data_IF_761820230607
#
_entry.id   IF_761820230607
#
_cell.length_a   1.000
_cell.length_b   1.000
_cell.length_c   1.000
_cell.angle_alpha   90.00
_cell.angle_beta   90.00
_cell.angle_gamma   90.00
#
_symmetry.space_group_name_H-M   'P 1'
#
loop_
_entity.id
_entity.type
_entity.pdbx_description
1 polymer ?
#
# COMPACT_ATOMS: atom_id res chain seq x y z
N UNK A 1 -6.17 -10.94 -25.44
CA UNK A 1 -6.04 -10.15 -23.70
C UNK A 1 -6.40 -11.34 -23.07
N UNK A 2 -6.17 -11.66 -21.84
CA UNK A 2 -6.78 -12.34 -21.04
C UNK A 2 -7.77 -11.90 -20.88
N UNK A 3 -9.11 -12.84 -20.36
CA UNK A 3 -10.48 -11.95 -19.79
C UNK A 3 -9.91 -11.67 -18.15
N UNK A 4 -10.36 -10.52 -18.15
CA UNK A 4 -10.95 -10.14 -16.74
C UNK A 4 -11.62 -10.46 -15.81
N UNK A 5 -10.86 -11.13 -14.67
CA UNK A 5 -11.32 -11.96 -13.44
C UNK A 5 -12.75 -11.34 -13.04
N UNK A 6 -13.21 -10.26 -13.20
CA UNK A 6 -13.95 -9.50 -11.96
C UNK A 6 -15.15 -10.37 -11.79
N UNK A 7 -15.69 -11.64 -12.19
CA UNK A 7 -16.61 -12.34 -11.69
C UNK A 7 -16.04 -13.27 -10.69
N UNK A 8 -14.98 -14.12 -10.95
CA UNK A 8 -14.20 -14.47 -9.73
C UNK A 8 -13.67 -13.43 -8.69
N UNK A 9 -13.31 -12.48 -8.67
CA UNK A 9 -12.71 -11.48 -7.08
C UNK A 9 -14.05 -11.45 -6.88
N UNK A 10 -15.44 -11.11 -7.78
CA UNK A 10 -16.79 -10.87 -6.67
C UNK A 10 -17.18 -11.73 -6.14
N UNK A 11 -16.99 -13.09 -6.51
CA UNK A 11 -17.27 -14.25 -5.93
C UNK A 11 -16.30 -14.41 -4.53
N UNK A 12 -15.11 -14.27 -4.71
CA UNK A 12 -14.08 -14.01 -3.37
C UNK A 12 -14.62 -13.05 -2.00
N UNK A 13 -14.20 -11.80 -2.78
CA UNK A 13 -15.25 -10.57 -2.13
C UNK A 13 -16.14 -11.17 -1.48
N UNK A 14 -17.56 -11.47 -2.23
CA UNK A 14 -18.84 -11.91 -0.91
C UNK A 14 -18.55 -11.95 0.06
N UNK A 15 -17.64 -12.83 -0.12
CA UNK A 15 -17.68 -13.09 1.83
C UNK A 15 -17.43 -12.26 3.09
N UNK A 16 -17.03 -10.60 1.96
CA UNK A 16 -16.97 -9.28 3.07
C UNK A 16 -18.40 -8.72 3.20
N UNK A 17 -19.28 -8.46 2.01
CA UNK A 17 -20.38 -8.11 2.34
C UNK A 17 -20.75 -7.81 3.66
N UNK A 18 -20.44 -8.26 4.70
CA UNK A 18 -20.93 -8.19 6.00
C UNK A 18 -20.13 -7.15 6.65
N UNK A 19 -20.68 -6.17 7.71
CA UNK A 19 -20.02 -5.18 8.35
C UNK A 19 -18.85 -5.43 8.56
N UNK A 20 -17.77 -4.66 8.96
CA UNK A 20 -16.29 -5.16 8.73
C UNK A 20 -16.23 -5.47 10.85
N UNK A 21 -16.87 -4.56 11.26
CA UNK A 21 -16.99 -4.96 12.36
C UNK A 21 -17.50 -6.22 13.41
N UNK A 22 -17.98 -6.57 12.39
CA UNK A 22 -18.91 -7.85 12.81
C UNK A 22 -18.24 -9.51 12.19
N UNK A 23 -16.93 -9.17 11.69
CA UNK A 23 -16.11 -10.33 11.50
C UNK A 23 -15.21 -10.96 12.47
N UNK A 24 -15.52 -12.08 12.77
CA UNK A 24 -14.78 -12.52 13.78
C UNK A 24 -13.47 -12.60 14.01
N UNK A 25 -12.84 -12.82 12.71
CA UNK A 25 -11.40 -12.57 12.43
C UNK A 25 -10.84 -10.81 13.04
N UNK A 26 -12.02 -10.21 12.80
CA UNK A 26 -11.28 -8.45 13.51
C UNK A 26 -11.39 -8.76 15.25
N UNK A 27 -12.40 -8.95 15.50
CA UNK A 27 -12.80 -9.29 17.13
C UNK A 27 -11.37 -10.08 17.79
N UNK A 28 -10.98 -10.92 16.68
CA UNK A 28 -10.03 -12.28 17.46
C UNK A 28 -8.88 -11.35 17.31
N UNK A 29 -8.43 -10.31 15.84
CA UNK A 29 -7.21 -9.56 16.11
C UNK A 29 -7.28 -8.86 16.68
N UNK A 30 -7.91 -7.50 17.30
CA UNK A 30 -7.99 -7.04 18.51
C UNK A 30 -7.87 -7.54 20.02
N UNK A 31 -8.81 -9.16 20.28
CA UNK A 31 -8.51 -9.12 21.24
C UNK A 31 -6.77 -9.70 21.81
N UNK A 32 -5.89 -10.77 20.49
CA UNK A 32 -4.66 -10.80 20.57
C UNK A 32 -3.88 -9.39 20.28
N UNK A 33 -3.92 -8.27 19.44
CA UNK A 33 -3.71 -7.47 19.56
C UNK A 33 -3.31 -6.73 21.17
N UNK A 34 -4.34 -6.50 21.58
CA UNK A 34 -4.76 -6.54 23.41
C UNK A 34 -3.27 -7.01 24.40
N UNK A 35 -3.21 -8.45 23.93
CA UNK A 35 -2.64 -9.26 24.77
C UNK A 35 -1.32 -9.35 24.23
N UNK A 36 -0.76 -9.59 23.09
CA UNK A 36 0.20 -8.96 22.97
C UNK A 36 0.81 -7.73 23.75
N UNK A 37 0.36 -6.84 23.29
CA UNK A 37 0.97 -5.08 23.79
C UNK A 37 0.75 -5.60 25.39
N UNK A 38 0.40 -6.45 26.18
CA UNK A 38 -0.04 -6.42 27.74
C UNK A 38 1.31 -6.90 28.06
N UNK A 39 2.24 -7.78 26.90
CA UNK A 39 3.19 -8.37 27.64
C UNK A 39 3.22 -9.86 27.72
N UNK A 40 2.17 -10.37 26.89
CA UNK A 40 2.10 -11.73 27.24
C UNK A 40 2.13 -12.99 26.61
N UNK A 41 3.17 -12.78 25.49
CA UNK A 41 3.62 -13.36 24.44
C UNK A 41 4.83 -13.70 24.53
N UNK A 42 5.40 -14.46 23.38
CA UNK A 42 6.72 -14.74 23.06
C UNK A 42 7.16 -13.53 21.67
N UNK A 43 6.85 -13.02 21.37
CA UNK A 43 6.71 -11.95 20.58
C UNK A 43 7.16 -10.48 21.28
N UNK A 44 7.60 -9.31 20.82
CA UNK A 44 7.96 -7.97 21.31
C UNK A 44 6.55 -6.98 21.14
N UNK A 45 6.07 -6.45 22.20
CA UNK A 45 4.46 -5.85 22.54
C UNK A 45 3.85 -5.57 21.36
N UNK A 46 5.03 -4.55 20.60
CA UNK A 46 4.83 -3.92 19.45
C UNK A 46 4.87 -5.16 18.31
N UNK A 47 5.02 -5.98 18.23
CA UNK A 47 4.72 -6.95 16.86
C UNK A 47 3.40 -7.63 17.31
N UNK A 48 2.78 -7.16 18.11
CA UNK A 48 1.14 -7.43 18.51
C UNK A 48 0.23 -6.56 17.32
N UNK A 49 0.65 -5.37 17.18
CA UNK A 49 0.03 -4.16 16.23
C UNK A 49 0.57 -5.16 14.67
N UNK A 50 0.98 -5.83 14.47
CA UNK A 50 1.36 -6.18 13.31
C UNK A 50 0.15 -6.86 12.91
N UNK A 51 -0.42 -7.75 14.16
CA UNK A 51 -1.84 -8.58 13.63
C UNK A 51 -2.93 -8.15 13.20
N UNK A 52 -2.73 -6.85 13.59
CA UNK A 52 -3.67 -5.80 12.95
C UNK A 52 -4.16 -6.09 11.22
N UNK A 53 -2.80 -6.88 10.68
CA UNK A 53 -3.24 -7.03 9.21
C UNK A 53 -4.50 -7.48 8.78
N UNK A 54 -5.22 -8.12 10.00
CA UNK A 54 -6.49 -9.10 9.99
C UNK A 54 -7.56 -8.05 9.44
N UNK A 55 -7.46 -6.94 11.05
CA UNK A 55 -8.27 -5.73 10.52
C UNK A 55 -8.30 -5.14 9.09
N UNK A 56 -7.15 -4.72 8.77
CA UNK A 56 -6.59 -4.02 7.69
C UNK A 56 -7.14 -4.76 6.26
N UNK A 57 -6.97 -6.46 6.25
CA UNK A 57 -7.61 -7.06 5.06
C UNK A 57 -9.24 -7.33 5.21
N UNK A 58 -9.70 -7.33 6.36
CA UNK A 58 -11.44 -7.00 6.18
C UNK A 58 -12.14 -5.54 5.74
N UNK A 59 -11.19 -4.68 5.96
CA UNK A 59 -11.40 -3.50 5.92
C UNK A 59 -11.28 -3.12 4.28
N UNK A 60 -10.44 -3.28 3.82
CA UNK A 60 -9.94 -3.30 2.17
C UNK A 60 -10.92 -4.26 1.50
N UNK A 61 -11.17 -5.62 1.78
CA UNK A 61 -12.07 -6.08 1.26
C UNK A 61 -13.13 -5.91 1.38
N UNK A 62 -13.93 -5.67 2.22
CA UNK A 62 -15.00 -4.82 1.84
C UNK A 62 -15.43 -3.43 1.63
N UNK A 63 -14.12 -2.93 1.60
CA UNK A 63 -13.80 -1.63 0.33
C UNK A 63 -14.22 -1.90 -0.99
N UNK A 64 -13.39 -2.80 -1.13
CA UNK A 64 -13.39 -3.92 -2.92
C UNK A 64 -14.51 -4.24 -3.21
N UNK A 65 -15.27 -5.01 -2.26
CA UNK A 65 -16.47 -5.87 -2.33
C UNK A 65 -17.81 -4.79 -2.86
N UNK A 66 -17.70 -3.74 -1.93
CA UNK A 66 -18.65 -2.97 -2.48
C UNK A 66 -18.94 -2.25 -3.67
N UNK A 67 -17.57 -1.45 -3.41
CA UNK A 67 -17.13 -0.70 -5.19
C UNK A 67 -17.15 -1.96 -6.66
N UNK A 68 -17.17 -3.45 -6.55
CA UNK A 68 -17.58 -4.17 -7.33
C UNK A 68 -19.02 -4.55 -7.69
N UNK A 69 -19.53 -4.56 -6.43
CA UNK A 69 -20.79 -5.12 -6.42
C UNK A 69 -21.80 -3.98 -6.32
N UNK A 70 -21.90 -2.57 -6.31
CA UNK A 70 -22.39 -1.90 -6.19
C UNK A 70 -21.67 -0.26 -7.11
N UNK A 71 -20.66 -0.52 -7.40
CA UNK A 71 -19.12 0.99 -7.76
C UNK A 71 -19.99 1.90 -6.12
N UNK A 72 -20.27 1.71 -5.26
CA UNK A 72 -20.39 2.51 -4.25
C UNK A 72 -18.89 2.82 -3.29
N UNK A 73 -18.34 3.59 -3.20
CA UNK A 73 -17.26 3.78 -2.72
C UNK A 73 -17.59 3.70 -0.51
N UNK A 74 -17.44 2.67 0.17
CA UNK A 74 -17.11 3.02 1.42
C UNK A 74 -16.06 3.52 2.12
N UNK A 75 -16.09 4.75 2.27
CA UNK A 75 -15.12 5.79 2.63
C UNK A 75 -14.70 5.35 4.14
N UNK A 76 -15.81 5.34 4.90
CA UNK A 76 -15.55 4.47 6.34
C UNK A 76 -14.61 3.17 6.31
N UNK A 77 -14.60 2.44 5.58
CA UNK A 77 -14.10 1.17 5.62
C UNK A 77 -12.41 1.28 5.08
N UNK A 78 -12.35 2.17 4.10
CA UNK A 78 -11.00 2.40 3.39
C UNK A 78 -10.14 3.57 4.37
N UNK A 79 -10.92 4.38 5.12
CA UNK A 79 -10.00 5.51 6.15
C UNK A 79 -9.73 4.28 7.30
N UNK A 80 -10.61 3.31 7.73
CA UNK A 80 -10.24 2.47 8.77
C UNK A 80 -9.02 1.53 7.84
N UNK A 81 -8.88 1.20 6.83
CA UNK A 81 -8.10 0.19 6.51
C UNK A 81 -6.29 1.10 6.15
N UNK A 82 -6.69 2.24 5.63
CA UNK A 82 -5.23 3.22 5.60
C UNK A 82 -4.86 3.54 6.60
N UNK A 83 -5.53 4.12 8.28
CA UNK A 83 -5.07 4.16 9.48
C UNK A 83 -4.18 2.46 9.98
N UNK A 84 -5.23 1.74 9.71
CA UNK A 84 -4.63 0.55 10.28
C UNK A 84 -3.19 0.39 10.07
N UNK A 85 -3.22 0.44 8.51
CA UNK A 85 -1.79 0.31 7.56
C UNK A 85 -0.69 1.21 8.09
N UNK A 86 -0.96 2.15 8.13
CA UNK A 86 0.09 3.32 9.03
C UNK A 86 0.26 2.87 10.21
N UNK A 87 -0.51 2.66 10.78
CA UNK A 87 -0.47 2.11 12.53
C UNK A 87 0.90 0.62 12.51
N UNK A 88 0.75 0.15 11.97
CA UNK A 88 1.23 -1.25 11.36
C UNK A 88 2.58 -0.79 10.73
N UNK A 89 2.93 -0.06 9.80
CA UNK A 89 4.04 0.23 9.09
C UNK A 89 5.01 1.12 10.41
N UNK A 90 4.57 1.98 11.36
CA UNK A 90 4.91 2.62 11.85
C UNK A 90 5.31 2.06 13.51
N UNK A 91 4.78 1.11 13.71
CA UNK A 91 5.07 0.14 14.59
C UNK A 91 6.32 -0.78 13.96
N UNK A 92 6.88 -1.30 12.78
CA UNK A 92 7.34 -2.17 12.10
C UNK A 92 8.52 -1.66 12.01
N UNK A 93 8.83 -0.01 11.56
CA UNK A 93 10.02 0.48 11.73
C UNK A 93 10.40 0.53 13.22
N UNK A 94 10.03 1.02 13.92
CA UNK A 94 10.65 1.01 15.51
C UNK A 94 11.28 -0.63 15.52
N UNK A 95 10.11 -1.63 15.41
CA UNK A 95 10.86 -3.44 15.61
C UNK A 95 12.02 -3.22 15.03
N UNK A 96 12.00 -3.05 13.60
CA UNK A 96 12.89 -3.24 12.75
C UNK A 96 14.31 -2.28 13.13
N UNK A 97 14.04 -1.12 13.82
CA UNK A 97 15.23 -0.39 14.42
C UNK A 97 15.80 -0.63 15.10
N UNK A 98 15.30 -1.38 16.24
CA UNK A 98 15.54 -2.07 17.47
C UNK A 98 15.90 -3.78 17.37
N UNK A 99 15.41 -3.86 16.54
CA UNK A 99 16.06 -5.24 16.28
C UNK A 99 17.15 -6.03 14.82
N UNK A 100 18.29 -5.96 15.04
CA UNK A 100 18.66 -6.37 14.24
C UNK A 100 18.86 -7.64 13.51
N UNK A 101 17.97 -8.51 13.81
CA UNK A 101 17.75 -9.95 13.40
C UNK A 101 16.32 -9.63 12.79
N UNK A 102 15.50 -8.49 12.86
CA UNK A 102 13.94 -8.18 12.30
C UNK A 102 13.93 -8.35 10.58
N UNK A 103 13.21 -9.15 10.40
CA UNK A 103 12.89 -8.89 8.71
C UNK A 103 13.23 -7.84 8.10
N UNK A 104 13.80 -7.64 7.17
CA UNK A 104 14.15 -6.49 6.33
C UNK A 104 12.53 -6.02 5.52
N UNK A 105 12.14 -4.97 6.32
CA UNK A 105 10.45 -4.98 5.51
C UNK A 105 10.55 -4.69 4.10
N UNK A 106 9.50 -5.40 3.64
CA UNK A 106 9.11 -5.35 2.35
C UNK A 106 8.69 -3.46 1.33
N UNK A 107 9.73 -3.24 0.70
CA UNK A 107 9.87 -2.26 -0.22
C UNK A 107 7.97 -1.99 -0.97
N UNK A 108 7.72 -3.09 -1.69
CA UNK A 108 6.49 -3.24 -2.21
C UNK A 108 5.34 -3.25 -1.83
N UNK A 109 5.52 -3.34 -0.16
CA UNK A 109 3.96 -3.25 0.74
C UNK A 109 4.23 -1.76 1.04
N UNK A 110 5.65 -1.25 1.29
CA UNK A 110 4.86 0.33 1.34
C UNK A 110 4.85 1.47 0.04
N UNK A 111 5.09 0.20 -1.09
CA UNK A 111 5.04 1.08 -2.15
C UNK A 111 3.14 1.02 -2.55
N UNK A 112 2.88 -0.74 -2.32
CA UNK A 112 1.24 -0.55 -2.64
C UNK A 112 0.30 0.66 -2.18
N UNK A 113 0.99 0.73 -0.50
CA UNK A 113 0.46 1.59 0.47
C UNK A 113 0.34 2.69 -0.12
N UNK A 114 1.50 3.16 -0.55
CA UNK A 114 1.69 4.32 -1.05
C UNK A 114 1.04 5.05 -2.00
N UNK A 115 0.92 3.72 -2.98
CA UNK A 115 0.01 4.50 -4.13
C UNK A 115 -1.26 4.07 -3.88
N UNK A 116 -1.74 3.72 -2.95
CA UNK A 116 -3.41 3.69 -2.66
C UNK A 116 -3.72 4.83 -2.44
N UNK A 117 -2.54 5.45 -1.20
CA UNK A 117 -3.06 6.49 -0.39
C UNK A 117 -2.86 8.26 -1.36
N UNK A 118 -2.03 7.71 -2.20
CA UNK A 118 -1.59 9.10 -3.39
C UNK A 118 -3.05 8.42 -4.08
N UNK A 119 -3.33 7.95 -4.58
CA UNK A 119 -4.87 7.56 -5.61
C UNK A 119 -5.67 8.31 -5.15
N UNK A 120 -5.92 8.07 -3.66
CA UNK A 120 -6.83 8.48 -3.07
C UNK A 120 -6.81 9.64 -2.25
N UNK A 121 -6.08 10.29 -2.36
CA UNK A 121 -6.00 11.89 -2.01
C UNK A 121 -5.74 11.69 -0.45
N UNK A 122 -4.98 10.76 0.33
CA UNK A 122 -4.73 11.00 1.40
C UNK A 122 -3.25 11.51 1.80
N UNK A 123 -2.63 12.70 1.32
CA UNK A 123 -1.57 12.74 1.19
C UNK A 123 -0.76 13.50 2.51
N UNK A 124 -2.19 13.22 3.80
CA UNK A 124 -1.41 12.82 5.19
C UNK A 124 -0.83 12.54 5.46
N UNK A 125 -1.41 11.02 5.14
CA UNK A 125 -0.74 9.82 5.43
C UNK A 125 0.35 9.05 4.72
N UNK A 126 0.25 9.64 3.48
CA UNK A 126 0.76 9.57 2.25
C UNK A 126 2.35 10.09 2.35
N UNK A 127 2.80 11.22 2.56
CA UNK A 127 3.94 12.07 3.15
C UNK A 127 4.56 11.30 4.44
N UNK A 128 4.05 10.95 5.85
CA UNK A 128 4.46 10.28 6.49
C UNK A 128 4.79 8.63 6.46
N UNK A 129 3.91 8.26 5.73
CA UNK A 129 4.70 6.97 5.09
C UNK A 129 5.92 7.21 4.55
N UNK A 130 5.86 7.75 3.86
CA UNK A 130 6.79 8.08 2.75
C UNK A 130 8.19 8.21 3.20
N UNK A 131 8.51 9.15 4.86
CA UNK A 131 9.68 9.18 5.74
C UNK A 131 9.35 7.99 6.53
N UNK A 132 8.60 6.97 6.69
CA UNK A 132 8.86 5.77 7.31
C UNK A 132 9.47 4.95 5.48
N UNK A 133 9.15 4.99 4.80
CA UNK A 133 9.64 3.89 4.08
C UNK A 133 11.41 4.23 3.83
N UNK A 134 11.27 5.88 3.62
CA UNK A 134 12.72 6.43 3.22
C UNK A 134 13.66 6.43 4.91
N UNK A 135 12.87 6.01 5.79
CA UNK A 135 14.04 6.06 7.18
C UNK A 135 14.48 3.89 7.28
N UNK A 136 13.35 3.28 6.57
CA UNK A 136 13.97 2.24 6.40
C UNK A 136 15.20 2.15 5.50
N UNK A 137 14.63 2.82 4.32
CA UNK A 137 15.79 2.35 3.17
C UNK A 137 17.36 3.00 3.84
N UNK A 138 17.23 3.51 4.51
CA UNK A 138 18.22 4.35 4.75
C UNK A 138 19.00 4.01 5.47
N UNK A 139 18.76 2.66 6.60
CA UNK A 139 18.84 1.90 7.22
C UNK A 139 20.30 0.64 6.45
N UNK A 140 20.39 0.79 5.44
CA UNK A 140 21.16 -0.14 4.27
C UNK A 140 21.10 -1.65 4.46
N UNK A 141 20.41 -2.36 5.47
CA UNK A 141 20.11 -3.20 5.62
C UNK A 141 18.68 -4.09 4.41
N UNK A 142 18.65 -3.36 3.12
CA UNK A 142 18.23 -3.76 1.67
C UNK A 142 20.07 -4.21 1.33
N UNK A 143 20.64 -4.03 1.70
CA UNK A 143 22.01 -4.76 1.10
C UNK A 143 22.19 -6.36 1.73
N UNK A 144 23.00 -7.00 0.60
CA UNK A 144 23.28 -8.49 0.60
C UNK A 144 23.98 -8.69 1.31
N UNK A 145 24.14 -9.75 2.68
CA UNK A 145 24.90 -10.53 3.38
C UNK A 145 26.10 -10.57 2.46
N UNK A 146 27.18 -10.31 3.32
CA UNK A 146 28.18 -10.56 2.22
C UNK A 146 28.91 -12.13 2.36
N UNK A 147 28.29 -13.23 3.08
CA UNK A 147 28.44 -14.99 2.82
C UNK A 147 27.29 -15.40 2.31
N UNK A 148 25.99 -14.72 1.44
CA UNK A 148 25.02 -15.11 0.87
C UNK A 148 25.15 -14.86 -0.66
N UNK A 149 24.93 -16.69 -1.30
CA UNK A 149 25.06 -16.51 -2.66
C UNK A 149 24.21 -15.85 -3.32
N UNK A 150 23.21 -15.83 -3.30
CA UNK A 150 21.61 -15.21 -3.95
C UNK A 150 21.51 -13.68 -3.52
N UNK A 151 20.74 -13.17 -4.28
CA UNK A 151 20.39 -11.63 -4.18
C UNK A 151 19.67 -11.30 -3.13
N UNK A 152 20.11 -10.40 -2.72
CA UNK A 152 18.93 -10.30 -1.28
C UNK A 152 18.24 -9.69 -2.20
N UNK A 153 16.38 -9.96 -1.76
CA UNK A 153 15.61 -8.73 -1.91
C UNK A 153 14.55 -9.38 -3.02
N UNK A 154 13.09 -9.46 -2.53
CA UNK A 154 12.00 -9.60 -3.23
C UNK A 154 12.50 -8.45 -4.66
N UNK A 155 11.70 -8.75 -5.74
CA UNK A 155 11.26 -7.17 -6.42
C UNK A 155 10.68 -5.88 -5.59
N UNK A 156 11.05 -5.21 -5.99
CA UNK A 156 10.60 -3.97 -4.88
C UNK A 156 10.22 -2.56 -6.04
N UNK A 157 9.04 -2.95 -7.20
CA UNK A 157 8.97 -2.35 -8.22
C UNK A 157 8.07 -1.18 -7.64
N UNK A 158 7.14 -1.57 -7.06
CA UNK A 158 5.86 -0.56 -6.72
C UNK A 158 6.65 0.61 -5.72
N UNK A 159 7.04 0.06 -4.49
CA UNK A 159 8.37 0.57 -3.65
C UNK A 159 9.27 1.59 -4.75
N UNK A 160 10.03 0.94 -5.64
CA UNK A 160 10.67 2.22 -6.64
C UNK A 160 9.94 3.00 -7.24
N UNK A 161 8.83 2.29 -7.63
CA UNK A 161 7.73 3.65 -8.67
C UNK A 161 6.91 4.70 -7.50
N UNK A 162 6.71 4.14 -6.26
CA UNK A 162 6.06 4.86 -5.68
C UNK A 162 6.73 6.52 -5.00
N UNK A 163 8.17 5.88 -4.17
CA UNK A 163 9.00 6.60 -4.17
C UNK A 163 10.13 7.47 -4.76
N UNK A 164 9.84 6.74 -6.00
CA UNK A 164 10.28 7.74 -7.17
C UNK A 164 9.08 8.76 -7.62
N UNK A 165 7.98 8.58 -8.06
CA UNK A 165 7.11 9.48 -8.12
C UNK A 165 6.86 10.86 -7.45
N UNK A 166 7.01 10.48 -5.92
CA UNK A 166 6.78 11.33 -4.85
C UNK A 166 8.34 12.28 -5.19
N UNK A 167 9.57 11.84 -5.20
CA UNK A 167 10.76 12.43 -5.37
C UNK A 167 10.63 13.37 -6.77
N UNK A 168 10.04 12.75 -7.64
CA UNK A 168 10.07 13.48 -9.09
C UNK A 168 9.20 14.63 -8.60
N UNK A 169 7.74 14.30 -8.27
CA UNK A 169 6.95 15.41 -7.81
C UNK A 169 7.72 17.12 -7.05
N UNK A 170 8.81 16.71 -6.48
CA UNK A 170 9.85 17.69 -6.17
C UNK A 170 11.28 17.90 -6.90
N UNK A 171 11.56 17.47 -7.95
CA UNK A 171 11.98 17.47 -8.74
C UNK A 171 13.19 16.83 -8.06
N UNK A 172 13.30 16.14 -7.43
CA UNK A 172 14.40 15.11 -6.73
C UNK A 172 14.40 13.68 -7.67
N UNK A 173 15.92 12.71 -7.41
CA UNK A 173 16.06 12.08 -7.72
C UNK A 173 16.65 10.68 -6.69
N UNK A 174 16.24 9.68 -6.86
CA UNK A 174 16.52 8.77 -5.87
C UNK A 174 17.83 7.73 -6.44
N UNK A 175 18.74 7.68 -5.23
CA UNK A 175 20.15 7.14 -5.72
C UNK A 175 19.67 5.52 -5.01
N UNK A 176 19.55 5.01 -5.90
CA UNK A 176 19.12 3.04 -5.69
C UNK A 176 20.20 2.38 -5.12
N UNK A 177 21.07 2.85 -6.13
CA UNK A 177 22.66 1.98 -5.90
C UNK A 177 23.02 2.03 -4.53
N UNK A 178 23.18 3.27 -3.73
CA UNK A 178 23.50 3.47 -2.34
C UNK A 178 22.53 2.93 -1.59
N UNK A 179 21.29 2.28 -1.87
CA UNK A 179 20.23 1.52 -0.78
C UNK A 179 20.64 0.27 -1.31
N UNK A 180 21.23 -0.31 -1.99
CA UNK A 180 21.11 -2.28 -2.65
C UNK A 180 19.63 -2.43 -3.03
N UNK A 181 19.14 -1.39 -3.84
CA UNK A 181 18.11 -2.02 -4.68
C UNK A 181 17.88 -1.58 -5.79
N UNK A 182 17.93 -2.87 -6.99
CA UNK A 182 17.66 -2.40 -7.93
C UNK A 182 16.69 -2.30 -8.66
N UNK A 183 16.52 -0.69 -9.10
CA UNK A 183 15.64 -0.15 -9.72
C UNK A 183 14.98 -1.01 -10.90
N UNK A 184 13.99 -1.68 -11.38
CA UNK A 184 13.15 -2.37 -12.27
C UNK A 184 13.43 -0.62 -13.66
N UNK A 185 13.64 -0.43 -14.65
CA UNK A 185 13.99 0.52 -15.37
C UNK A 185 12.47 1.10 -15.78
N UNK A 186 11.10 0.08 -16.35
CA UNK A 186 10.13 0.45 -16.55
C UNK A 186 9.57 1.67 -16.02
N UNK A 187 9.66 0.92 -14.30
CA UNK A 187 8.96 1.29 -13.38
C UNK A 187 9.52 2.64 -12.75
N UNK A 188 10.76 2.95 -13.07
CA UNK A 188 11.71 3.92 -13.02
C UNK A 188 11.61 5.35 -13.98
N UNK A 189 11.55 4.58 -15.50
CA UNK A 189 11.66 5.46 -16.10
C UNK A 189 9.98 6.13 -16.43
N UNK A 190 9.05 5.33 -16.00
CA UNK A 190 7.65 6.33 -15.83
C UNK A 190 7.81 7.07 -15.00
N UNK A 191 7.91 7.10 -13.19
CA UNK A 191 7.94 7.70 -12.74
C UNK A 191 8.82 8.72 -13.06
N UNK A 192 9.73 8.84 -13.18
CA UNK A 192 10.90 10.03 -13.69
C UNK A 192 10.44 10.92 -14.67
N UNK A 193 10.37 10.41 -15.87
CA UNK A 193 9.95 10.68 -17.14
C UNK A 193 8.47 10.70 -17.47
N UNK A 194 7.70 9.70 -17.21
CA UNK A 194 6.20 9.76 -17.68
C UNK A 194 5.47 11.07 -16.28
N UNK A 195 5.62 10.69 -15.81
CA UNK A 195 5.06 11.86 -14.45
C UNK A 195 5.16 13.27 -15.06
N UNK A 196 6.45 13.78 -15.20
CA UNK A 196 6.54 14.72 -15.85
C UNK A 196 6.63 15.15 -17.48
N UNK A 197 6.09 14.26 -18.29
CA UNK A 197 5.33 14.56 -19.47
C UNK A 197 4.43 15.63 -19.91
N UNK A 198 5.05 16.53 -20.39
CA UNK A 198 4.46 17.79 -20.94
C UNK A 198 3.43 17.26 -21.93
N UNK A 199 3.62 16.35 -22.83
CA UNK A 199 2.57 15.56 -23.74
C UNK A 199 1.52 15.14 -23.25
N UNK A 200 0.34 15.68 -23.38
CA UNK A 200 -1.13 14.89 -22.84
C UNK A 200 -1.61 13.39 -23.80
N UNK A 201 -0.78 13.16 -24.89
CA UNK A 201 -0.68 11.84 -25.59
C UNK A 201 0.19 11.02 -25.07
N UNK A 202 1.37 11.50 -25.25
CA UNK A 202 2.51 10.68 -24.56
C UNK A 202 2.65 10.10 -22.75
N UNK A 203 1.56 11.16 -22.55
CA UNK A 203 1.42 11.06 -20.64
C UNK A 203 0.30 9.73 -20.65
N UNK A 204 -0.68 10.20 -21.48
CA UNK A 204 -1.53 8.76 -21.91
C UNK A 204 -0.97 7.33 -22.39
N UNK A 205 -0.27 7.20 -23.17
CA UNK A 205 0.60 5.98 -23.48
C UNK A 205 1.37 5.56 -21.79
N UNK A 206 2.14 6.49 -21.23
CA UNK A 206 2.74 6.33 -20.17
C UNK A 206 1.64 5.88 -19.10
N UNK A 207 0.64 5.68 -18.79
CA UNK A 207 -0.31 5.38 -18.34
C UNK A 207 -1.18 4.49 -18.53
N UNK A 208 -1.41 4.06 -20.04
CA UNK A 208 -1.74 2.68 -20.62
C UNK A 208 -0.92 1.46 -20.32
N UNK A 209 0.13 1.90 -20.61
CA UNK A 209 1.80 0.97 -20.29
C UNK A 209 1.76 0.65 -19.00
N UNK A 210 1.15 1.39 -17.97
CA UNK A 210 1.24 1.46 -16.38
C UNK A 210 -0.06 0.58 -16.24
N UNK A 211 -1.17 0.39 -17.00
CA UNK A 211 -2.54 -0.53 -16.51
C UNK A 211 -1.56 -2.11 -17.25
N UNK A 212 -0.77 -1.39 -18.55
CA UNK A 212 -0.72 -3.35 -19.02
C UNK A 212 0.18 -3.98 -18.12
N UNK A 213 1.26 -3.26 -17.54
CA UNK A 213 2.19 -3.88 -16.41
C UNK A 213 1.18 -4.22 -15.12
N UNK A 214 0.04 -3.69 -14.55
CA UNK A 214 -0.38 -4.20 -13.98
C UNK A 214 -1.63 -5.41 -14.50
N UNK A 215 -2.05 -5.66 -15.44
CA UNK A 215 -2.17 -6.36 -16.16
C UNK A 215 -1.44 -7.94 -16.37
N UNK A 216 -0.03 -7.62 -16.31
CA UNK A 216 0.91 -8.60 -16.37
C UNK A 216 1.26 -9.22 -14.40
N UNK A 217 1.15 -8.49 -13.95
CA UNK A 217 1.47 -8.54 -12.46
C UNK A 217 0.19 -9.52 -12.32
N UNK A 218 -0.92 -9.46 -12.39
CA UNK A 218 -1.95 -10.15 -12.22
C UNK A 218 -2.40 -11.44 -12.62
N UNK A 219 -1.94 -11.56 -14.25
CA UNK A 219 -1.85 -12.61 -14.60
C UNK A 219 -0.49 -13.26 -14.26
N UNK A 220 0.79 -13.20 -13.33
CA UNK A 220 1.68 -13.93 -12.83
C UNK A 220 1.24 -14.32 -11.50
N UNK A 221 0.14 -14.03 -11.05
CA UNK A 221 -0.60 -13.89 -9.48
C UNK A 221 -1.54 -14.87 -9.81
N UNK A 222 -2.51 -15.26 -10.64
CA UNK A 222 -3.66 -16.30 -10.87
C UNK A 222 -3.10 -17.41 -11.24
N UNK A 223 -1.70 -17.69 -11.72
CA UNK A 223 -1.30 -19.27 -11.98
C UNK A 223 -0.60 -19.84 -11.05
N UNK A 224 -0.51 -19.33 -9.84
CA UNK A 224 0.62 -20.18 -9.31
C UNK A 224 -0.39 -19.74 -7.48
N UNK A 225 -1.10 -20.59 -6.52
CA UNK A 225 -1.06 -19.96 -5.40
C UNK A 225 -0.23 -19.74 -4.11
N UNK A 226 1.29 -19.30 -4.16
CA UNK A 226 2.00 -18.91 -3.58
C UNK A 226 2.07 -16.72 -3.87
N UNK A 227 1.54 -16.39 -3.39
CA UNK A 227 1.77 -14.55 -3.47
C UNK A 227 3.24 -14.10 -2.68
N UNK A 228 4.02 -14.32 -3.20
CA UNK A 228 5.08 -14.38 -2.63
C UNK A 228 5.89 -13.26 -3.57
N UNK A 229 6.65 -12.26 -2.67
CA UNK A 229 7.25 -11.14 -3.48
C UNK A 229 8.11 -11.65 -4.23
N UNK A 230 9.08 -12.95 -3.62
CA UNK A 230 9.90 -13.94 -4.17
C UNK A 230 9.58 -14.39 -5.56
N UNK A 231 8.32 -14.12 -6.40
CA UNK A 231 7.65 -14.70 -7.16
C UNK A 231 8.00 -13.54 -8.01
N UNK A 232 7.97 -11.93 -7.67
CA UNK A 232 7.57 -10.95 -8.49
C UNK A 232 5.97 -10.43 -8.58
N UNK A 233 5.59 -11.18 -7.34
CA UNK A 233 3.90 -10.92 -7.07
C UNK A 233 3.95 -9.49 -6.45
N UNK A 234 3.93 -8.66 -6.42
CA UNK A 234 4.24 -7.45 -5.59
C UNK A 234 2.58 -6.86 -5.35
N UNK A 235 1.41 -7.39 -5.95
CA UNK A 235 -0.02 -6.72 -4.98
C UNK A 235 -0.37 -7.85 -4.23
N UNK A 236 -0.50 -7.64 -3.40
CA UNK A 236 -1.08 -8.44 -2.02
C UNK A 236 -2.43 -8.42 -1.42
N UNK A 237 -2.91 -7.03 -2.84
CA UNK A 237 -4.37 -7.22 -2.02
C UNK A 237 -5.12 -7.19 -3.49
N UNK A 238 -6.00 -8.16 -2.98
CA UNK A 238 -7.39 -8.29 -3.86
C UNK A 238 -8.35 -7.04 -4.23
N UNK A 239 -8.19 -6.15 -3.80
CA UNK A 239 -9.37 -5.19 -3.97
C UNK A 239 -8.19 -4.40 -5.12
N UNK A 240 -7.53 -4.72 -5.12
CA UNK A 240 -5.53 -3.95 -5.74
C UNK A 240 -6.04 -4.74 -7.23
N UNK A 241 -6.02 -5.90 -7.04
CA UNK A 241 -6.08 -6.24 -8.50
C UNK A 241 -6.88 -5.48 -9.54
N UNK A 242 -8.36 -5.49 -9.31
CA UNK A 242 -8.86 -4.58 -10.42
C UNK A 242 -9.34 -2.85 -10.48
N UNK A 243 -8.69 -2.75 -9.14
CA UNK A 243 -7.99 -1.21 -9.48
C UNK A 243 -6.92 -0.66 -9.55
N UNK A 244 -6.23 -0.48 -10.72
CA UNK A 244 -4.96 0.18 -11.08
C UNK A 244 -4.14 1.41 -10.27
N UNK A 245 -4.15 0.89 -9.36
CA UNK A 245 -3.70 2.15 -8.23
C UNK A 245 -2.16 2.93 -8.42
N UNK A 246 -1.40 1.73 -9.35
CA UNK A 246 -0.44 2.78 -10.13
C UNK A 246 -1.00 3.77 -10.80
N UNK A 247 -1.35 3.83 -11.89
CA UNK A 247 -2.43 4.25 -12.88
C UNK A 247 -2.95 5.30 -12.08
N UNK A 248 -3.82 5.26 -11.26
CA UNK A 248 -4.72 6.36 -10.55
C UNK A 248 -3.72 7.30 -10.00
N UNK A 249 -2.95 6.27 -8.83
CA UNK A 249 -1.46 7.22 -8.43
C UNK A 249 -0.86 8.19 -9.33
N UNK A 250 -0.07 7.56 -10.40
CA UNK A 250 0.51 8.76 -11.85
C UNK A 250 -0.80 9.62 -11.63
N UNK A 251 -1.65 9.57 -12.44
CA UNK A 251 -2.40 10.95 -13.23
C UNK A 251 -3.08 11.30 -12.38
N UNK A 252 -3.28 11.02 -11.12
CA UNK A 252 -3.34 12.21 -9.51
C UNK A 252 -2.03 13.28 -9.40
N UNK A 253 -1.00 12.53 -8.90
CA UNK A 253 0.21 13.17 -9.12
C UNK A 253 -0.03 14.38 -10.39
N UNK A 254 0.19 13.88 -11.33
CA UNK A 254 0.26 14.69 -12.75
C UNK A 254 -1.09 16.07 -13.31
N UNK A 255 -2.05 15.70 -12.55
CA UNK A 255 -3.02 16.64 -11.89
C UNK A 255 -2.92 17.44 -11.04
N UNK A 256 -1.93 17.23 -9.70
CA UNK A 256 -1.56 17.51 -8.63
C UNK A 256 -0.27 18.80 -9.06
N UNK A 257 0.26 18.45 -10.13
CA UNK A 257 1.08 19.61 -11.18
C UNK A 257 0.58 20.26 -11.74
N UNK A 258 -0.68 20.18 -12.41
CA UNK A 258 -1.19 20.92 -13.10
C UNK A 258 -1.18 20.68 -14.89
N UNK A 259 -0.39 19.22 -14.53
CA UNK A 259 -0.23 18.52 -15.68
C UNK A 259 -1.19 17.62 -16.68
N UNK A 260 -1.97 17.98 -17.98
CA UNK A 260 -2.90 17.55 -18.52
C UNK A 260 -2.05 15.92 -18.44
N UNK A 261 -3.14 15.22 -18.57
CA UNK A 261 -2.94 14.14 -19.96
C UNK A 261 -4.42 13.28 -20.48
N UNK A 262 -4.20 12.99 -21.33
CA UNK A 262 -4.99 12.55 -22.17
C UNK A 262 -6.25 11.76 -22.10
N UNK A 263 -7.20 11.34 -22.47
CA UNK A 263 -7.85 10.65 -21.91
C UNK A 263 -6.93 8.72 -21.84
N UNK A 264 -7.02 7.75 -21.23
CA UNK A 264 -6.52 6.60 -21.28
C UNK A 264 -7.23 5.51 -21.62
N UNK A 265 -7.25 5.05 -23.44
CA UNK A 265 -7.86 4.13 -23.57
C UNK A 265 -7.35 2.75 -23.17
N UNK A 266 -7.82 2.55 -22.00
CA UNK A 266 -7.39 0.52 -21.78
C UNK A 266 -8.59 0.25 -20.99
N UNK A 267 -9.09 -1.16 -20.70
CA UNK A 267 -10.25 -1.69 -20.10
C UNK A 267 -10.43 -1.35 -18.52
N UNK A 268 -8.74 -1.84 -18.24
CA UNK A 268 -8.72 -1.32 -17.05
C UNK A 268 -9.10 -0.12 -16.05
N UNK A 269 -9.49 0.62 -16.89
CA UNK A 269 -9.90 1.90 -16.74
C UNK A 269 -11.17 2.53 -16.77
N UNK A 270 -12.33 1.47 -17.04
CA UNK A 270 -13.48 1.52 -17.25
C UNK A 270 -14.30 0.12 -16.59
N UNK A 271 -13.25 -0.20 -15.59
CA UNK A 271 -13.89 -1.29 -14.77
C UNK A 271 -14.74 -0.56 -13.46
N UNK A 272 -15.30 -1.72 -12.54
CA UNK A 272 -16.18 -1.09 -11.47
C UNK A 272 -15.69 -0.18 -10.63
N UNK A 273 -14.35 -0.08 -10.57
CA UNK A 273 -13.46 0.67 -9.73
C UNK A 273 -13.34 2.15 -10.86
N UNK A 274 -13.76 2.39 -12.00
CA UNK A 274 -13.51 3.74 -12.71
C UNK A 274 -14.22 5.09 -11.60
N UNK A 275 -15.41 4.45 -10.54
CA UNK A 275 -15.71 5.65 -9.70
C UNK A 275 -15.01 5.99 -8.39
N UNK A 276 -13.98 5.68 -8.63
CA UNK A 276 -12.64 5.87 -7.96
C UNK A 276 -11.32 7.39 -8.69
N UNK A 277 -11.84 7.14 -9.71
CA UNK A 277 -11.19 8.51 -10.72
C UNK A 277 -11.34 9.55 -9.68
N UNK A 278 -10.67 10.60 -9.59
CA UNK A 278 -10.46 11.44 -9.38
C UNK A 278 -11.15 11.88 -7.72
N UNK A 279 -11.83 10.21 -7.08
CA UNK A 279 -12.19 10.38 -5.72
C UNK A 279 -11.13 10.26 -4.69
N UNK A 280 -12.08 10.99 -3.79
CA UNK A 280 -11.03 11.37 -2.66
C UNK A 280 -11.65 10.55 -1.31
N UNK A 281 -10.66 9.53 -0.37
CA UNK A 281 -10.95 9.84 1.10
C UNK A 281 -11.20 10.43 1.60
N UNK A 282 -12.20 10.79 2.53
CA UNK A 282 -12.45 12.00 3.51
C UNK A 282 -11.49 11.76 4.50
N UNK A 283 -11.00 12.41 5.44
CA UNK A 283 -10.21 12.58 6.51
C UNK A 283 -11.04 12.40 7.50
N UNK A 284 -11.36 11.05 8.27
CA UNK A 284 -12.23 11.09 9.57
C UNK A 284 -13.53 10.30 8.62
N UNK A 285 -13.36 9.81 7.64
CA UNK A 285 -14.95 9.01 6.80
C UNK A 285 -15.27 7.90 7.78
N UNK A 286 -13.92 7.64 8.68
CA UNK A 286 -14.25 6.31 9.58
C UNK A 286 -14.44 7.29 11.21
N UNK A 287 -15.34 6.61 12.14
CA UNK A 287 -14.96 7.05 13.36
C UNK A 287 -14.43 6.24 14.41
N UNK A 288 -13.06 6.55 15.00
CA UNK A 288 -12.17 5.80 15.84
C UNK A 288 -13.10 5.43 17.03
N UNK A 289 -13.23 3.65 17.08
CA UNK A 289 -13.85 2.80 18.43
C UNK A 289 -12.69 2.86 19.61
N UNK A 290 -13.22 2.96 20.38
CA UNK A 290 -12.60 2.86 21.73
C UNK A 290 -11.46 2.13 21.76
N UNK A 291 -11.99 0.58 21.11
CA UNK A 291 -10.44 -0.40 21.08
C UNK A 291 -9.36 0.46 20.42
N UNK A 292 -9.48 1.03 19.36
CA UNK A 292 -8.25 1.66 18.39
C UNK A 292 -7.58 2.82 19.42
N UNK A 293 -8.55 3.49 20.02
CA UNK A 293 -7.87 4.67 20.62
C UNK A 293 -6.73 3.78 22.03
N UNK A 294 -7.37 2.88 22.08
CA UNK A 294 -6.69 1.70 23.55
C UNK A 294 -5.26 1.49 22.84
N UNK A 295 -5.56 0.96 21.47
CA UNK A 295 -3.92 0.21 21.06
C UNK A 295 -3.29 1.46 20.77
N UNK A 296 -3.61 3.04 20.23
CA UNK A 296 -2.82 4.26 20.17
C UNK A 296 -2.05 4.53 21.53
N UNK A 297 -3.08 4.35 22.29
CA UNK A 297 -2.41 4.91 23.80
C UNK A 297 -1.36 3.69 24.73
N UNK A 298 -1.39 2.60 24.12
CA UNK A 298 -0.69 1.88 24.51
C UNK A 298 0.58 1.63 23.23
N UNK A 299 0.65 1.91 22.41
CA UNK A 299 1.54 1.83 21.35
C UNK A 299 2.41 3.20 21.64
N UNK A 300 1.73 4.34 22.02
CA UNK A 300 2.55 5.18 22.18
C UNK A 300 2.98 5.02 23.85
N UNK A 301 2.55 4.29 24.44
CA UNK A 301 3.44 3.95 26.15
C UNK A 301 4.67 3.24 26.09
N UNK A 302 4.34 2.25 25.26
CA UNK A 302 5.73 1.14 24.65
C UNK A 302 6.62 2.12 24.13
N UNK A 303 6.25 2.93 22.56
CA UNK A 303 6.92 3.57 21.84
C UNK A 303 6.54 5.37 22.09
N UNK A 304 7.40 6.01 22.89
CA UNK A 304 6.95 7.00 23.30
C UNK A 304 7.24 8.20 21.98
N UNK A 305 7.81 7.77 21.03
CA UNK A 305 8.86 8.42 20.00
C UNK A 305 7.33 8.34 19.05
N UNK A 306 6.80 7.32 18.70
CA UNK A 306 5.56 7.11 17.64
C UNK A 306 4.67 8.40 18.09
N UNK A 307 4.38 8.86 19.27
CA UNK A 307 3.50 9.62 19.65
C UNK A 307 3.12 10.81 18.73
N UNK A 308 3.78 11.85 18.32
CA UNK A 308 3.92 12.87 17.27
C UNK A 308 2.85 12.25 15.82
N UNK A 309 3.35 11.36 15.28
CA UNK A 309 2.71 10.52 14.11
C UNK A 309 1.69 9.92 14.01
N UNK A 310 1.60 9.46 15.70
CA UNK A 310 0.28 8.68 15.13
C UNK A 310 -1.05 9.45 15.65
N UNK A 311 -1.00 10.75 16.02
CA UNK A 311 -1.78 11.72 16.12
C UNK A 311 -2.42 11.82 14.68
N UNK A 312 -2.05 11.53 13.33
CA UNK A 312 -2.27 12.14 12.05
C UNK A 312 -3.62 11.45 11.73
N UNK A 313 -3.95 9.63 12.92
CA UNK A 313 -4.49 8.70 12.71
C UNK A 313 -5.56 8.46 13.89
N UNK A 314 -5.27 9.75 15.34
CA UNK A 314 -6.64 9.41 15.86
C UNK A 314 -8.40 9.75 15.45
#
# INVERSE_FOLDING_TARGET
MAEYPEGLLRDDLSLYDQPVMGAASVTLAIEDIAYFMDGNGDMSPLSGVLIAQSIYNAAMNHFGYWILASREPRAAALDLAQRIKFLMMSAEEVEFNANPDFLTPYLDTYGETLLQLVATGRDDLAGATEEIARRVLATGRYAKPADSGGYFGAPAKLGVFALEMLAARRGETIDWESFHVPPDRFWRDCARIGLTEPDPVKAAEWATQLCDAHMQTLRTDRDGMSTTPFEGKEINQQAHFLWPITTHAFLRLRAGQGLETAPVDHPLMRTSFEVLRGWHVPAGAWQPEPWFAEILDKTVAIAPTLGPRLEIIR
#
